data_IF_730329688025
#
_entry.id   IF_730329688025
#
_cell.length_a   1.000
_cell.length_b   1.000
_cell.length_c   1.000
_cell.angle_alpha   90.00
_cell.angle_beta   90.00
_cell.angle_gamma   90.00
#
_symmetry.space_group_name_H-M   'P 1'
#
loop_
_entity.id
_entity.type
_entity.pdbx_description
1 polymer ?
#
# COMPACT_ATOMS: atom_id res chain seq x y z
N UNK A 1 22.57 19.56 5.59
CA UNK A 1 22.16 18.83 4.14
C UNK A 1 22.19 17.11 3.66
N UNK A 2 22.75 16.21 4.14
CA UNK A 2 23.02 15.04 3.93
C UNK A 2 21.78 14.32 4.45
N UNK A 3 20.85 14.67 5.56
CA UNK A 3 19.37 14.39 5.77
C UNK A 3 18.67 14.75 5.35
N UNK A 4 18.36 15.63 4.32
CA UNK A 4 16.93 16.33 3.45
C UNK A 4 17.03 15.29 2.56
N UNK A 5 18.64 15.31 1.75
CA UNK A 5 18.69 14.59 0.48
C UNK A 5 18.05 12.92 0.65
N UNK A 6 18.82 12.43 1.69
CA UNK A 6 18.50 10.92 2.19
C UNK A 6 17.28 10.98 1.98
N UNK A 7 16.14 11.60 2.85
CA UNK A 7 14.92 11.38 3.20
C UNK A 7 13.98 11.87 1.83
N UNK A 8 14.86 13.04 0.83
CA UNK A 8 14.16 13.02 -0.61
C UNK A 8 14.35 11.74 -1.48
N UNK A 9 15.28 10.98 -1.33
CA UNK A 9 15.71 9.62 -1.58
C UNK A 9 15.20 9.07 -1.58
N UNK A 10 14.72 8.74 -0.05
CA UNK A 10 13.60 7.39 0.57
C UNK A 10 12.35 7.85 -0.21
N UNK A 11 11.48 9.09 -0.30
CA UNK A 11 10.03 9.02 -0.96
C UNK A 11 10.69 8.93 -2.54
N UNK A 12 11.70 9.09 -3.04
CA UNK A 12 11.65 9.14 -4.79
C UNK A 12 11.61 7.73 -4.75
N UNK A 13 12.00 6.75 -4.09
CA UNK A 13 12.17 5.09 -4.01
C UNK A 13 10.49 4.86 -3.32
N UNK A 14 9.55 5.39 -2.58
CA UNK A 14 8.25 4.81 -2.96
C UNK A 14 7.07 5.22 -3.77
N UNK A 15 7.94 6.06 -4.39
CA UNK A 15 7.22 7.02 -5.75
C UNK A 15 6.90 5.61 -6.65
N UNK A 16 7.59 4.61 -6.71
CA UNK A 16 7.93 3.58 -8.20
C UNK A 16 6.64 2.55 -7.75
N UNK A 17 6.56 2.40 -6.35
CA UNK A 17 5.44 1.20 -6.19
C UNK A 17 4.37 1.91 -6.18
N UNK A 18 4.00 3.65 -5.98
CA UNK A 18 2.97 4.18 -5.89
C UNK A 18 2.53 4.04 -7.14
N UNK A 19 3.45 4.80 -8.33
CA UNK A 19 3.16 4.45 -9.64
C UNK A 19 2.47 2.99 -10.68
N UNK A 20 3.08 2.15 -9.95
CA UNK A 20 3.01 0.43 -9.86
C UNK A 20 1.08 0.75 -9.55
N UNK A 21 0.47 1.06 -8.40
CA UNK A 21 -1.09 1.04 -7.66
C UNK A 21 -1.45 1.26 -9.18
N UNK A 22 -0.70 2.79 -8.92
CA UNK A 22 -1.69 3.56 -10.12
C UNK A 22 -1.94 2.65 -11.51
N UNK A 23 -0.99 2.23 -12.62
CA UNK A 23 -0.76 2.08 -13.07
C UNK A 23 -2.16 0.58 -13.30
N UNK A 24 -2.23 -0.49 -12.09
CA UNK A 24 -2.80 -1.23 -11.65
C UNK A 24 -4.45 -0.91 -11.54
N UNK A 25 -4.50 0.65 -11.05
CA UNK A 25 -5.89 0.95 -11.03
C UNK A 25 -6.59 1.20 -12.41
N UNK A 26 -5.79 1.97 -13.23
CA UNK A 26 -6.10 1.86 -14.68
C UNK A 26 -6.25 0.87 -15.37
N UNK A 27 -5.04 -0.64 -15.46
CA UNK A 27 -6.16 -1.54 -15.69
C UNK A 27 -7.37 -2.07 -15.46
N UNK A 28 -7.54 -1.93 -13.90
CA UNK A 28 -8.35 -2.13 -13.54
C UNK A 28 -9.99 -1.45 -14.36
N UNK A 29 -9.89 -0.61 -14.71
CA UNK A 29 -11.07 0.68 -14.63
C UNK A 29 -10.61 0.20 -16.54
N UNK A 30 -9.98 0.32 -16.52
CA UNK A 30 -10.15 -0.15 -18.42
C UNK A 30 -10.65 -1.16 -18.96
N UNK A 31 -10.52 -2.24 -17.92
CA UNK A 31 -11.31 -3.73 -18.43
C UNK A 31 -12.56 -3.46 -17.84
N UNK A 32 -12.89 -2.70 -17.05
CA UNK A 32 -14.57 -2.43 -16.65
C UNK A 32 -15.41 -1.63 -17.76
N UNK A 33 -14.80 -0.19 -17.74
CA UNK A 33 -14.90 0.40 -18.37
C UNK A 33 -15.57 -0.08 -19.96
N UNK A 34 -14.25 -0.40 -20.57
CA UNK A 34 -14.22 -1.45 -21.96
C UNK A 34 -15.78 -2.22 -22.28
N UNK A 35 -15.57 -3.20 -21.05
CA UNK A 35 -16.46 -4.21 -21.09
C UNK A 35 -18.24 -3.45 -21.08
N UNK A 36 -18.32 -2.38 -20.00
CA UNK A 36 -19.61 -1.46 -19.85
C UNK A 36 -19.94 -1.32 -21.43
N UNK A 37 -19.09 -0.17 -21.98
CA UNK A 37 -18.72 0.36 -23.14
C UNK A 37 -19.17 -0.41 -24.26
N UNK A 38 -19.08 -1.53 -24.45
CA UNK A 38 -19.47 -2.65 -25.28
C UNK A 38 -20.67 -3.11 -25.29
N UNK A 39 -21.03 -3.26 -24.06
CA UNK A 39 -22.95 -4.41 -23.63
C UNK A 39 -23.36 -3.04 -24.82
N UNK A 40 -23.27 -2.07 -24.92
CA UNK A 40 -24.11 -0.85 -25.38
C UNK A 40 -24.09 -1.26 -26.92
N UNK A 41 -23.38 -2.06 -27.63
CA UNK A 41 -23.13 -1.61 -28.81
C UNK A 41 -23.86 -2.74 -29.27
N UNK A 42 -24.66 -2.92 -30.80
CA UNK A 42 -25.52 -3.90 -31.07
C UNK A 42 -24.59 -4.46 -32.22
N UNK A 43 -23.36 -3.70 -32.66
CA UNK A 43 -22.35 -4.92 -33.12
C UNK A 43 -21.61 -5.87 -32.85
N UNK A 44 -21.55 -5.72 -31.54
CA UNK A 44 -20.72 -6.50 -30.63
C UNK A 44 -21.50 -7.89 -30.26
N UNK A 45 -21.15 -8.75 -31.02
CA UNK A 45 -22.17 -10.41 -30.95
C UNK A 45 -21.69 -11.09 -29.48
N UNK A 46 -20.41 -10.76 -28.78
CA UNK A 46 -19.88 -11.73 -27.95
C UNK A 46 -18.77 -10.72 -26.75
N UNK A 47 -19.48 -9.75 -26.20
CA UNK A 47 -18.29 -8.80 -24.84
C UNK A 47 -17.60 -9.84 -24.07
N UNK A 48 -16.16 -10.09 -24.60
CA UNK A 48 -15.62 -10.63 -22.96
C UNK A 48 -15.03 -9.96 -22.24
N UNK A 49 -15.31 -9.85 -21.42
CA UNK A 49 -14.63 -9.29 -19.84
C UNK A 49 -12.97 -9.77 -20.01
N UNK A 50 -12.33 -8.51 -19.90
CA UNK A 50 -10.83 -8.61 -20.27
C UNK A 50 -9.80 -8.97 -18.82
N UNK A 51 -10.33 -10.30 -18.26
CA UNK A 51 -10.02 -10.93 -16.64
C UNK A 51 -8.69 -11.01 -16.46
N UNK A 52 -7.53 -10.95 -17.74
CA UNK A 52 -6.46 -11.06 -17.69
C UNK A 52 -5.74 -10.04 -16.92
N UNK A 53 -6.42 -8.57 -17.93
CA UNK A 53 -5.92 -7.42 -17.82
C UNK A 53 -6.56 -6.85 -16.18
N UNK A 54 -7.98 -7.50 -16.00
CA UNK A 54 -8.51 -7.49 -14.57
C UNK A 54 -7.40 -7.66 -13.57
N UNK A 55 -7.01 -8.54 -13.73
CA UNK A 55 -6.54 -9.72 -12.74
C UNK A 55 -4.91 -9.25 -12.69
N UNK A 56 -4.38 -8.84 -13.74
CA UNK A 56 -2.63 -8.46 -13.62
C UNK A 56 -3.10 -7.05 -13.29
N UNK A 57 -4.53 -6.30 -13.66
CA UNK A 57 -4.25 -4.66 -12.61
C UNK A 57 -4.40 -5.20 -11.10
N UNK A 58 -5.47 -5.76 -10.69
CA UNK A 58 -5.49 -6.07 -9.57
C UNK A 58 -4.75 -6.83 -8.57
N UNK A 59 -3.79 -7.56 -9.90
CA UNK A 59 -2.42 -7.99 -8.54
C UNK A 59 -1.19 -6.99 -8.16
N UNK A 60 -1.30 -5.98 -9.29
CA UNK A 60 -0.28 -4.49 -9.40
C UNK A 60 -0.61 -3.65 -8.60
N UNK A 61 -1.95 -3.41 -8.19
CA UNK A 61 -2.48 -2.46 -7.40
C UNK A 61 -2.16 -3.02 -5.39
N UNK A 62 -2.66 -4.11 -5.54
CA UNK A 62 -2.33 -4.62 -4.19
C UNK A 62 -0.77 -5.21 -4.01
N UNK A 63 -0.67 -5.35 -4.97
CA UNK A 63 1.45 -5.01 -4.69
C UNK A 63 1.76 -3.76 -4.11
N UNK A 64 1.09 -2.80 -4.99
CA UNK A 64 1.92 -2.01 -4.70
C UNK A 64 1.18 -0.97 -3.18
N UNK A 65 0.46 -0.95 -3.08
CA UNK A 65 -0.40 -0.61 -2.38
C UNK A 65 -0.34 -1.00 -1.02
N UNK A 66 -0.14 -2.41 -0.67
CA UNK A 66 -0.12 -3.44 0.59
C UNK A 66 1.85 -3.18 0.63
N UNK A 67 2.71 -3.04 -0.57
CA UNK A 67 3.70 -2.40 -0.03
C UNK A 67 3.80 -0.90 0.70
N UNK A 68 3.43 0.01 -0.29
CA UNK A 68 2.67 1.07 0.96
C UNK A 68 2.79 0.97 1.85
N UNK A 69 1.14 0.64 2.61
CA UNK A 69 0.93 0.52 3.39
C UNK A 69 1.74 -0.12 4.44
N UNK A 70 2.40 -1.20 3.94
CA UNK A 70 3.24 -2.14 5.23
C UNK A 70 4.48 -1.66 5.42
N UNK A 71 5.33 -0.81 4.66
CA UNK A 71 6.01 0.30 4.65
C UNK A 71 6.07 1.39 5.83
N UNK A 72 4.73 1.90 5.07
CA UNK A 72 4.28 3.20 6.12
C UNK A 72 4.33 2.57 7.47
N UNK A 73 3.68 1.45 8.15
CA UNK A 73 3.18 0.61 9.29
C UNK A 73 5.04 0.60 9.66
N UNK A 74 5.96 -0.07 9.01
CA UNK A 74 7.15 -0.13 9.67
C UNK A 74 8.07 1.22 9.96
N UNK A 75 7.80 2.30 9.11
CA UNK A 75 8.26 3.16 9.06
C UNK A 75 8.19 4.18 10.68
N UNK A 76 6.45 3.93 10.54
CA UNK A 76 6.39 4.98 12.03
C UNK A 76 6.40 4.28 13.13
N UNK A 77 6.52 2.84 12.79
CA UNK A 77 6.75 2.09 14.41
C UNK A 77 8.17 2.67 14.98
N UNK A 78 9.22 2.53 13.87
CA UNK A 78 10.64 2.97 14.06
C UNK A 78 10.39 4.38 14.45
N UNK A 79 9.32 5.38 14.40
CA UNK A 79 9.36 6.78 15.23
C UNK A 79 8.65 6.96 16.10
N UNK A 80 7.82 5.49 16.75
CA UNK A 80 7.05 5.80 18.16
C UNK A 80 5.93 6.70 17.79
N UNK A 81 5.26 7.02 16.63
CA UNK A 81 4.28 7.72 16.03
C UNK A 81 2.72 6.68 16.36
N UNK A 82 2.93 5.63 16.41
CA UNK A 82 2.04 4.37 16.34
C UNK A 82 0.99 4.64 17.57
N UNK A 83 -0.27 5.08 17.82
CA UNK A 83 -1.25 5.26 18.91
C UNK A 83 -1.21 4.37 19.87
N UNK A 84 -1.39 4.62 21.02
CA UNK A 84 -1.09 3.43 22.33
C UNK A 84 -1.77 2.28 22.36
N UNK A 85 -2.26 1.77 21.40
CA UNK A 85 -2.66 0.59 21.06
C UNK A 85 -1.56 -0.86 20.19
N UNK A 86 -1.00 0.07 19.58
CA UNK A 86 0.22 -0.51 19.06
C UNK A 86 1.70 -0.34 19.61
N UNK A 87 2.09 0.54 21.10
CA UNK A 87 2.90 1.05 21.61
C UNK A 87 3.46 -0.42 22.16
N UNK A 88 4.45 -0.61 22.27
CA UNK A 88 5.20 -2.33 23.22
C UNK A 88 4.61 -1.75 24.22
N UNK A 89 4.04 -2.15 25.42
CA UNK A 89 3.83 -2.06 26.62
C UNK A 89 4.83 -2.32 27.41
N UNK A 90 5.53 -1.17 27.71
CA UNK A 90 6.44 -1.36 28.55
C UNK A 90 6.72 -2.73 29.59
N UNK A 91 7.50 -3.44 30.32
CA UNK A 91 7.47 -4.74 30.64
C UNK A 91 7.63 -3.74 32.51
N UNK A 92 6.15 -4.10 33.26
CA UNK A 92 5.76 -3.06 34.63
C UNK A 92 7.30 -3.51 35.44
N UNK A 93 7.63 -2.41 36.20
CA UNK A 93 9.31 -2.97 36.59
C UNK A 93 8.81 -4.31 37.44
N UNK A 94 9.21 -4.88 37.80
CA UNK A 94 9.61 -6.08 39.01
C UNK A 94 9.56 -5.59 40.17
N UNK A 95 8.21 -5.60 40.54
CA UNK A 95 8.02 -5.14 42.14
C UNK A 95 9.23 -6.17 42.83
N UNK A 96 10.11 -6.26 43.40
CA UNK A 96 11.12 -6.70 43.87
C UNK A 96 12.55 -6.39 44.22
N UNK A 97 13.12 -5.00 44.38
CA UNK A 97 14.19 -4.70 45.11
C UNK A 97 13.56 -4.28 45.83
N UNK A 98 14.35 -4.81 47.48
CA UNK A 98 14.17 -4.04 48.65
C UNK A 98 15.02 -2.62 48.74
N UNK A 99 14.47 -1.76 48.64
CA UNK A 99 15.37 -0.12 49.03
C UNK A 99 16.32 -0.88 50.40
N UNK A 100 17.19 -1.11 50.51
CA UNK A 100 18.29 -1.29 51.29
C UNK A 100 18.33 0.47 51.50
N UNK A 101 18.04 1.07 52.56
CA UNK A 101 18.64 2.36 53.04
C UNK A 101 19.88 2.47 53.65
#
# INVERSE_FOLDING_TARGET
>A
MKMLISRFIAILILVIPGFMAMKGFLMMKDAVFLYIAVHGDDNVANPAFGWLSFLGGLALFVIGIGFLGGWILFRDRKRNYVGPRFKKKRPAPKTGTPSKS
#
